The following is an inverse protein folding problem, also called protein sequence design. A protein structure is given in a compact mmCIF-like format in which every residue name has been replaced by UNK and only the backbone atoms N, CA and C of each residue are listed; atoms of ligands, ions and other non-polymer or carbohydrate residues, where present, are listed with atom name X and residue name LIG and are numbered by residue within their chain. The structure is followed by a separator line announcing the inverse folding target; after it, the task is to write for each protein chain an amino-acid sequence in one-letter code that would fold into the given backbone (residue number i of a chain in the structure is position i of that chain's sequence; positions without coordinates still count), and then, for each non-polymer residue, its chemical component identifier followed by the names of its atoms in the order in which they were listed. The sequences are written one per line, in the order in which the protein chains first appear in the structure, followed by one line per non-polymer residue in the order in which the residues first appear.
data_IF_291584866848
#
_entry.id   IF_291584866848
#
_cell.length_a   1.000
_cell.length_b   1.000
_cell.length_c   1.000
_cell.angle_alpha   90.00
_cell.angle_beta   90.00
_cell.angle_gamma   90.00
#
_symmetry.space_group_name_H-M   'P 1'
#
loop_
_entity.id
_entity.type
_entity.pdbx_description
1 polymer ?
#
# COMPACT_ATOMS: atom_id res chain seq x y z
N UNK A 1 -15.37 6.62 -40.11
CA UNK A 1 -15.98 5.66 -39.38
C UNK A 1 -15.29 5.55 -38.35
N UNK A 2 -16.06 6.04 -37.61
CA UNK A 2 -15.58 6.42 -35.73
C UNK A 2 -16.60 5.96 -34.92
N UNK A 3 -17.61 6.02 -35.11
CA UNK A 3 -18.63 6.22 -34.02
C UNK A 3 -19.11 4.34 -33.54
N UNK A 4 -19.15 3.44 -34.14
CA UNK A 4 -18.87 1.99 -33.76
C UNK A 4 -18.49 1.57 -32.69
N UNK A 5 -17.52 2.10 -32.12
CA UNK A 5 -16.80 1.49 -30.76
C UNK A 5 -17.31 1.66 -29.21
N UNK A 6 -17.78 3.15 -29.40
CA UNK A 6 -18.23 3.88 -28.49
C UNK A 6 -19.66 2.79 -27.89
N UNK A 7 -20.37 1.62 -28.58
CA UNK A 7 -21.54 0.76 -28.39
C UNK A 7 -21.44 -0.04 -27.60
N UNK A 8 -20.20 -0.48 -27.29
CA UNK A 8 -19.82 -1.85 -26.76
C UNK A 8 -19.23 -1.66 -25.07
N UNK A 9 -18.91 -0.35 -24.91
CA UNK A 9 -19.34 0.21 -23.46
C UNK A 9 -20.40 1.19 -23.02
N UNK A 10 -21.64 0.76 -23.24
CA UNK A 10 -22.68 0.91 -22.41
C UNK A 10 -22.88 0.14 -21.19
N UNK A 11 -22.02 1.08 -20.47
CA UNK A 11 -22.12 0.34 -18.84
C UNK A 11 -23.15 0.42 -18.94
N UNK A 12 -24.25 -0.70 -18.47
CA UNK A 12 -25.42 -0.96 -17.77
C UNK A 12 -24.99 -0.72 -16.60
N UNK A 13 -26.03 0.69 -15.97
CA UNK A 13 -25.72 0.89 -14.64
C UNK A 13 -26.68 -0.29 -14.08
N UNK A 14 -25.91 -1.33 -13.97
CA UNK A 14 -26.57 -2.41 -13.32
C UNK A 14 -26.73 -2.10 -11.53
N UNK A 15 -27.85 -1.87 -11.42
CA UNK A 15 -28.13 -1.51 -9.87
C UNK A 15 -28.30 -3.03 -9.56
N UNK A 16 -26.98 -2.89 -9.00
CA UNK A 16 -26.35 -4.04 -8.30
C UNK A 16 -27.72 -3.97 -6.62
N UNK A 17 -28.29 -5.00 -6.78
CA UNK A 17 -29.35 -5.48 -5.46
C UNK A 17 -27.99 -5.91 -4.49
N UNK A 18 -27.90 -4.73 -3.78
CA UNK A 18 -26.95 -4.56 -2.19
C UNK A 18 -27.41 -5.68 -1.30
N UNK A 19 -26.61 -6.85 -1.50
CA UNK A 19 -26.75 -7.53 -0.17
C UNK A 19 -26.18 -7.10 1.22
N UNK A 20 -27.01 -6.60 2.50
CA UNK A 20 -26.67 -6.09 3.26
C UNK A 20 -25.32 -6.47 3.89
N UNK A 21 -24.42 -7.54 3.72
CA UNK A 21 -22.97 -8.04 4.08
C UNK A 21 -21.85 -7.43 2.87
N UNK A 22 -22.33 -6.12 2.44
CA UNK A 22 -21.13 -5.45 1.71
C UNK A 22 -19.74 -5.53 2.60
N UNK A 23 -18.47 -6.20 2.66
CA UNK A 23 -17.53 -5.68 2.95
C UNK A 23 -16.97 -4.26 2.71
N UNK A 24 -16.43 -3.61 3.89
CA UNK A 24 -16.38 -1.77 3.32
C UNK A 24 -14.62 -2.16 2.92
N UNK A 25 -14.79 -1.59 2.09
CA UNK A 25 -13.46 -1.05 1.28
C UNK A 25 -13.04 0.15 1.79
N UNK A 26 -12.17 0.08 2.21
CA UNK A 26 -11.29 1.57 2.24
C UNK A 26 -10.18 1.55 1.48
N UNK A 27 -9.83 2.70 0.82
CA UNK A 27 -8.26 3.39 0.65
C UNK A 27 -7.60 4.09 1.07
N UNK A 28 -6.61 4.70 0.67
CA UNK A 28 -5.51 5.52 1.41
C UNK A 28 -5.78 6.97 1.48
N UNK A 29 -6.94 7.66 0.82
CA UNK A 29 -7.59 9.24 1.16
C UNK A 29 -8.75 8.76 2.11
N UNK A 30 -9.15 7.45 2.21
CA UNK A 30 -10.15 7.46 3.62
C UNK A 30 -10.18 8.12 4.99
N UNK A 31 -10.88 8.83 4.73
CA UNK A 31 -10.90 9.20 6.31
C UNK A 31 -11.60 8.87 7.79
N UNK A 32 -10.61 7.37 8.01
CA UNK A 32 -11.13 6.14 8.80
C UNK A 32 -10.37 6.35 9.88
N UNK A 33 -10.35 5.87 10.88
CA UNK A 33 -9.86 5.66 12.25
C UNK A 33 -8.98 3.81 12.46
N UNK A 34 -7.85 4.09 11.58
CA UNK A 34 -7.21 2.56 11.75
C UNK A 34 -6.53 2.48 13.20
N UNK A 35 -7.04 3.13 14.23
CA UNK A 35 -6.42 2.51 15.34
C UNK A 35 -7.21 1.32 15.90
N UNK A 36 -6.81 0.47 16.84
CA UNK A 36 -7.48 -0.14 17.26
C UNK A 36 -8.52 -1.79 16.39
N UNK A 37 -7.87 -1.32 15.07
CA UNK A 37 -8.29 -2.55 13.95
C UNK A 37 -7.05 -3.33 13.45
N UNK A 38 -7.71 -4.36 12.66
CA UNK A 38 -7.04 -5.04 12.27
C UNK A 38 -7.27 -5.08 10.60
N UNK A 39 -6.10 -5.20 9.58
CA UNK A 39 -6.48 -5.95 8.34
C UNK A 39 -6.55 -7.16 8.12
N UNK A 40 -7.89 -7.59 7.44
CA UNK A 40 -7.98 -8.47 6.69
C UNK A 40 -7.41 -9.11 5.38
N UNK A 41 -7.10 -7.76 4.65
CA UNK A 41 -6.08 -8.21 3.26
C UNK A 41 -5.96 -6.23 2.77
N UNK A 42 -5.43 -6.69 2.14
CA UNK A 42 -5.10 -5.11 1.04
C UNK A 42 -5.34 -5.64 -0.60
N UNK A 43 -5.55 -5.06 -1.28
CA UNK A 43 -5.85 -5.23 -2.65
C UNK A 43 -5.01 -3.51 -3.34
N UNK A 44 -4.39 -4.39 -4.20
CA UNK A 44 -3.63 -3.71 -5.34
C UNK A 44 -3.54 -3.82 -6.53
N UNK A 45 -3.71 -2.43 -7.43
CA UNK A 45 -4.08 -2.96 -8.89
C UNK A 45 -4.75 -4.22 -8.65
N UNK A 46 -5.80 -4.34 -8.13
CA UNK A 46 -6.61 -5.38 -8.28
C UNK A 46 -6.53 -6.52 -8.11
N UNK A 47 -5.15 -6.97 -7.25
CA UNK A 47 -4.42 -7.75 -6.57
C UNK A 47 -5.01 -7.91 -5.56
N UNK A 48 -5.90 -8.80 -4.61
CA UNK A 48 -5.86 -9.07 -3.02
C UNK A 48 -5.40 -10.21 -2.07
N UNK A 49 -4.27 -9.61 -1.62
CA UNK A 49 -3.74 -10.05 -0.91
C UNK A 49 -4.06 -10.62 0.72
N UNK A 50 -4.22 -11.50 1.40
CA UNK A 50 -4.66 -11.75 2.65
C UNK A 50 -3.38 -11.46 3.61
N UNK A 51 -3.81 -10.67 4.95
CA UNK A 51 -2.82 -10.30 5.95
C UNK A 51 -3.06 -10.30 7.35
N UNK A 52 -2.24 -10.80 8.51
CA UNK A 52 -3.00 -10.63 9.53
C UNK A 52 -2.39 -10.01 10.24
N UNK A 53 -1.87 -8.50 10.09
CA UNK A 53 -1.44 -7.41 10.80
C UNK A 53 -0.95 -6.12 9.33
N UNK A 54 -1.00 -5.15 10.31
CA UNK A 54 -0.40 -3.72 9.66
C UNK A 54 0.89 -4.22 9.39
N UNK A 55 2.01 -4.59 10.28
CA UNK A 55 3.52 -4.97 9.50
C UNK A 55 3.05 -6.21 8.56
N UNK A 56 2.56 -6.74 8.27
CA UNK A 56 2.52 -8.15 7.11
C UNK A 56 1.82 -7.18 5.90
N UNK A 57 0.87 -6.27 6.38
CA UNK A 57 0.16 -5.31 4.99
C UNK A 57 1.70 -5.12 4.64
N UNK A 58 2.40 -3.89 5.35
CA UNK A 58 3.27 -3.33 4.88
C UNK A 58 4.76 -4.35 4.20
N UNK A 59 5.03 -5.29 5.21
CA UNK A 59 5.91 -5.82 4.11
C UNK A 59 5.58 -6.57 2.75
N UNK A 60 4.39 -6.90 3.06
CA UNK A 60 4.01 -7.87 1.46
C UNK A 60 3.78 -7.02 0.66
N UNK A 61 3.24 -5.23 0.87
CA UNK A 61 3.20 -4.18 -0.14
C UNK A 61 4.55 -3.72 -0.24
N UNK A 62 5.66 -3.82 0.24
CA UNK A 62 6.96 -3.19 -0.14
C UNK A 62 7.61 -4.43 -0.77
N UNK A 63 7.44 -6.11 -0.48
CA UNK A 63 7.67 -6.77 -1.69
C UNK A 63 7.33 -6.89 -2.74
N UNK A 64 5.89 -6.31 -3.12
CA UNK A 64 5.17 -6.35 -4.35
C UNK A 64 5.65 -5.25 -5.33
N UNK A 65 5.67 -4.23 -4.53
CA UNK A 65 6.12 -2.90 -5.40
C UNK A 65 8.15 -3.47 -5.90
N UNK A 66 8.98 -3.80 -5.34
CA UNK A 66 10.03 -4.04 -5.64
C UNK A 66 9.99 -4.91 -6.64
N UNK A 67 9.32 -6.54 -6.37
CA UNK A 67 8.90 -7.22 -7.39
C UNK A 67 8.09 -6.42 -9.01
N UNK A 68 7.32 -5.34 -8.79
CA UNK A 68 6.52 -4.79 -9.98
C UNK A 68 8.26 -3.84 -10.62
N UNK A 69 8.58 -2.85 -9.74
CA UNK A 69 9.98 -2.09 -9.99
C UNK A 69 10.81 -1.60 -8.89
N UNK A 70 11.74 -2.35 -8.75
CA UNK A 70 12.42 -2.21 -8.08
C UNK A 70 13.29 -1.15 -7.31
N UNK A 71 13.43 -0.20 -8.95
CA UNK A 71 14.33 0.89 -9.23
C UNK A 71 13.54 1.91 -7.89
N UNK A 72 12.06 1.78 -7.34
CA UNK A 72 11.54 2.45 -6.49
C UNK A 72 12.44 2.27 -5.20
N UNK A 73 12.63 1.42 -4.77
CA UNK A 73 12.99 0.54 -3.33
C UNK A 73 14.64 0.85 -3.51
N UNK A 74 15.08 1.02 -4.46
CA UNK A 74 16.46 1.11 -4.65
C UNK A 74 17.30 2.30 -4.70
N UNK A 75 15.89 3.57 -5.03
CA UNK A 75 16.30 4.73 -4.95
C UNK A 75 15.89 5.53 -3.80
N UNK A 76 14.23 4.94 -3.00
CA UNK A 76 14.15 5.28 -1.73
C UNK A 76 15.64 4.69 -0.15
N UNK A 77 15.81 3.63 -1.10
CA UNK A 77 17.13 3.01 0.05
C UNK A 77 18.13 3.93 -0.17
N UNK A 78 19.00 4.47 -1.47
CA UNK A 78 20.09 5.00 -1.43
C UNK A 78 19.68 6.58 -0.79
N UNK A 79 18.99 7.08 -0.44
CA UNK A 79 18.77 8.69 0.27
C UNK A 79 18.31 8.39 1.69
N UNK A 80 18.31 7.47 2.12
CA UNK A 80 17.44 6.74 3.37
C UNK A 80 16.62 7.56 3.33
N UNK A 81 15.24 6.84 2.97
CA UNK A 81 14.16 7.72 3.10
C UNK A 81 13.29 7.81 4.20
N UNK A 82 12.73 8.73 4.38
CA UNK A 82 11.79 9.19 5.82
C UNK A 82 10.91 9.70 5.53
N UNK A 83 9.54 9.39 6.29
CA UNK A 83 8.42 10.39 5.84
C UNK A 83 8.39 11.54 6.15
N UNK A 84 7.47 12.73 5.50
CA UNK A 84 7.47 14.19 5.52
C UNK A 84 7.42 14.64 6.97
N UNK A 85 8.61 15.33 7.59
CA UNK A 85 8.57 15.54 8.99
C UNK A 85 8.95 14.95 9.88
N UNK A 86 9.58 13.58 10.03
CA UNK A 86 9.75 12.91 10.30
C UNK A 86 11.59 12.59 10.31
N UNK A 87 12.19 12.79 11.37
CA UNK A 87 13.58 12.58 11.60
C UNK A 87 14.21 11.32 11.42
N UNK A 88 13.39 10.10 11.28
CA UNK A 88 14.09 8.70 11.85
C UNK A 88 14.30 8.44 10.25
N UNK A 89 15.10 7.30 9.80
CA UNK A 89 14.72 6.76 8.61
C UNK A 89 14.18 5.70 8.65
N UNK A 90 13.21 5.29 7.39
CA UNK A 90 12.15 4.44 6.87
C UNK A 90 12.61 3.21 5.79
N UNK A 91 13.11 3.67 5.52
CA UNK A 91 13.98 2.66 4.28
C UNK A 91 15.47 2.98 3.80
N UNK A 92 16.61 2.30 3.71
CA UNK A 92 18.02 2.23 3.80
C UNK A 92 18.49 1.18 3.19
N UNK A 93 20.01 1.35 3.01
CA UNK A 93 20.71 0.06 2.71
C UNK A 93 21.71 -0.35 4.31
N UNK A 94 21.61 0.93 5.09
CA UNK A 94 22.01 0.53 6.22
C UNK A 94 20.82 0.39 7.84
N UNK A 95 21.01 -0.93 8.21
CA UNK A 95 20.31 -1.32 8.85
C UNK A 95 20.33 -0.58 10.03
N UNK A 96 21.42 -0.18 10.54
CA UNK A 96 21.37 0.41 11.76
C UNK A 96 20.95 1.70 12.04
N UNK A 97 20.70 2.44 10.58
CA UNK A 97 19.35 3.66 11.01
C UNK A 97 18.40 3.12 11.72
N UNK A 98 17.71 2.32 11.38
CA UNK A 98 16.13 1.09 11.66
C UNK A 98 16.24 1.16 13.11
N UNK A 99 15.19 1.21 14.29
CA UNK A 99 14.95 0.43 15.07
C UNK A 99 14.69 -0.73 15.48
N UNK A 100 13.63 -1.08 14.23
CA UNK A 100 13.69 -2.59 13.96
C UNK A 100 13.43 -2.70 12.51
N UNK A 101 14.79 -3.36 12.50
CA UNK A 101 14.68 -3.34 10.87
C UNK A 101 14.43 -4.53 10.32
N UNK A 102 13.94 -4.86 9.07
CA UNK A 102 13.43 -5.85 8.10
C UNK A 102 14.22 -5.47 7.07
N UNK A 103 14.47 -6.82 6.26
CA UNK A 103 14.92 -7.12 5.02
C UNK A 103 14.23 -7.05 3.89
N UNK A 104 13.68 -6.50 3.12
CA UNK A 104 13.14 -6.86 1.23
C UNK A 104 13.36 -8.10 0.87
N UNK A 105 13.24 -9.45 1.12
CA UNK A 105 13.48 -10.30 0.14
C UNK A 105 14.73 -10.49 0.14
N UNK A 106 15.70 -10.30 1.19
CA UNK A 106 17.32 -10.57 0.90
C UNK A 106 18.18 -9.87 -0.13
N UNK A 107 17.50 -8.34 -0.28
CA UNK A 107 17.75 -7.86 -1.31
C UNK A 107 19.03 -6.69 -0.76
N UNK A 108 18.99 -6.56 0.77
CA UNK A 108 20.04 -5.95 1.79
C UNK A 108 19.46 -4.40 1.59
N UNK A 109 17.96 -4.52 0.97
CA UNK A 109 16.87 -3.01 1.60
C UNK A 109 16.53 -3.35 2.50
N UNK A 110 16.12 -2.59 3.86
CA UNK A 110 16.01 -2.56 4.86
C UNK A 110 14.86 -1.45 5.12
N UNK A 111 13.63 -2.03 5.45
CA UNK A 111 12.78 -1.16 6.21
C UNK A 111 12.39 -1.12 7.75
N UNK A 112 11.63 0.05 8.16
CA UNK A 112 11.44 0.00 9.67
C UNK A 112 10.07 -0.48 10.10
N UNK A 113 10.00 -1.68 10.98
CA UNK A 113 9.15 -2.30 11.43
C UNK A 113 8.19 -1.77 12.80
N UNK A 114 9.28 -1.19 13.76
CA UNK A 114 8.88 -0.17 14.77
C UNK A 114 7.38 0.47 14.68
N UNK A 115 6.61 0.42 14.16
CA UNK A 115 5.06 1.52 13.55
C UNK A 115 4.11 1.39 14.37
N UNK A 116 3.09 1.78 14.12
CA UNK A 116 1.68 1.68 14.48
C UNK A 116 0.75 1.83 13.52
N UNK A 117 -0.45 1.50 13.44
CA UNK A 117 -1.16 0.91 12.33
C UNK A 117 -1.14 2.71 11.25
N UNK A 118 -1.40 3.99 12.06
CA UNK A 118 -1.26 4.90 11.65
C UNK A 118 0.23 5.08 10.75
N UNK A 119 0.67 4.69 11.11
CA UNK A 119 2.06 5.56 10.14
C UNK A 119 2.75 4.13 9.62
N UNK A 120 2.08 3.07 9.59
CA UNK A 120 2.12 2.30 8.91
C UNK A 120 1.11 2.51 7.45
N UNK A 121 -0.18 3.14 7.50
CA UNK A 121 -0.94 3.79 6.61
C UNK A 121 -0.33 4.46 5.99
N UNK A 122 0.05 5.42 6.32
CA UNK A 122 0.93 6.74 5.93
C UNK A 122 2.25 6.21 4.90
N UNK A 123 2.89 6.02 5.40
CA UNK A 123 3.99 4.83 5.07
C UNK A 123 3.99 4.10 3.59
N UNK A 124 3.15 3.83 3.65
CA UNK A 124 2.00 2.80 2.29
C UNK A 124 2.06 4.07 1.01
N UNK A 125 1.21 5.45 1.73
CA UNK A 125 0.91 6.31 0.72
C UNK A 125 2.47 7.17 0.61
N UNK A 126 3.02 6.89 1.34
CA UNK A 126 4.60 7.59 0.66
C UNK A 126 5.25 7.21 -0.52
N UNK A 127 5.57 6.05 -0.05
CA UNK A 127 5.97 5.10 -0.53
C UNK A 127 5.08 5.39 -2.46
N UNK A 128 4.00 4.92 -2.64
CA UNK A 128 2.95 5.23 -3.25
C UNK A 128 3.19 7.17 -4.07
N UNK A 129 3.37 7.99 -3.75
CA UNK A 129 3.52 9.18 -3.54
C UNK A 129 4.89 8.89 -3.75
N UNK A 130 6.05 9.20 -3.65
CA UNK A 130 7.42 8.95 -4.37
C UNK A 130 7.28 8.21 -5.59
N UNK A 131 6.54 7.56 -6.12
CA UNK A 131 6.22 6.66 -7.38
C UNK A 131 5.48 7.67 -8.50
N UNK A 132 6.21 7.79 -9.90
CA UNK A 132 5.27 8.15 -10.61
C UNK A 132 4.41 7.65 -11.17
N UNK A 133 4.17 6.22 -11.23
CA UNK A 133 3.39 4.77 -11.62
C UNK A 133 2.33 4.92 -11.14
N UNK A 134 2.41 4.93 -9.69
CA UNK A 134 1.36 4.66 -8.78
C UNK A 134 0.22 5.76 -8.70
N UNK A 135 -0.93 5.48 -8.12
CA UNK A 135 -2.29 6.53 -7.16
C UNK A 135 -2.05 5.62 -5.87
N UNK A 136 -2.67 6.53 -5.13
CA UNK A 136 -3.21 6.24 -3.58
C UNK A 136 -4.57 5.53 -3.88
N UNK A 137 -4.93 5.66 -4.82
CA UNK A 137 -6.69 4.44 -5.37
C UNK A 137 -6.20 4.04 -5.39
N UNK A 138 -5.00 3.28 -5.85
CA UNK A 138 -4.55 2.04 -6.47
C UNK A 138 -4.42 0.88 -5.24
N UNK A 139 -4.46 1.68 -3.63
CA UNK A 139 -4.41 0.62 -2.50
C UNK A 139 -5.31 0.81 -2.22
N UNK A 140 -6.18 -0.45 -2.06
CA UNK A 140 -7.54 -0.36 -1.09
C UNK A 140 -7.20 -1.87 0.28
N UNK A 141 -7.68 -1.19 1.11
CA UNK A 141 -7.43 -2.24 2.36
C UNK A 141 -8.91 -2.73 2.89
N UNK A 142 -9.15 -3.96 3.62
CA UNK A 142 -10.39 -4.16 4.38
C UNK A 142 -10.30 -4.69 5.94
N UNK A 143 -10.60 -4.59 6.70
CA UNK A 143 -10.72 -4.33 7.70
C UNK A 143 -11.61 -5.71 8.07
N UNK A 144 -10.83 -6.34 9.30
CA UNK A 144 -11.33 -7.32 9.81
C UNK A 144 -12.69 -7.10 10.69
N UNK A 145 -13.78 -7.91 10.68
CA UNK A 145 -15.11 -7.88 11.23
C UNK A 145 -14.99 -8.18 13.05
#
# INVERSE_FOLDING_TARGET
MANKILKIFEYEKVKLKLNSDEEEIYNLDSNINVTNTKPECFIFRGEKINVKSYSQMLEKFLELIYDLDSKILIKLAKNNFSLPQAKNTYITYNKEKLRQPREIVKTGIFFETNLNSTLIIYFIRQVIQDSTEFDTSEFEFILKQ
#
